data_IF_701454191037
#
_entry.id   IF_701454191037
#
_cell.length_a   1.000
_cell.length_b   1.000
_cell.length_c   1.000
_cell.angle_alpha   90.00
_cell.angle_beta   90.00
_cell.angle_gamma   90.00
#
_symmetry.space_group_name_H-M   'P 1'
#
loop_
_entity.id
_entity.type
_entity.pdbx_description
1 polymer ?
#
# COMPACT_ATOMS: atom_id res chain seq x y z
N UNK A 1 -1.57 -5.36 -6.35
CA UNK A 1 -1.33 -4.18 -5.87
C UNK A 1 -1.76 -2.57 -7.39
N UNK A 2 -2.50 -2.41 -7.02
CA UNK A 2 -3.13 -1.48 -8.29
C UNK A 2 -2.60 0.07 -7.71
N UNK A 3 -1.96 1.07 -8.71
CA UNK A 3 -1.70 2.24 -7.70
C UNK A 3 -3.19 3.27 -8.58
N UNK A 4 -3.96 2.38 -9.25
CA UNK A 4 -4.76 3.65 -9.56
C UNK A 4 -5.85 3.86 -9.20
N UNK A 5 -6.13 3.76 -8.05
CA UNK A 5 -7.08 4.40 -6.66
C UNK A 5 -6.88 5.89 -6.17
N UNK A 6 -5.68 6.62 -6.45
CA UNK A 6 -5.21 7.44 -6.03
C UNK A 6 -6.20 8.95 -6.77
N UNK A 7 -6.42 10.00 -6.02
CA UNK A 7 -7.35 10.85 -6.89
C UNK A 7 -6.05 11.46 -7.87
N UNK A 8 -6.94 11.76 -9.11
CA UNK A 8 -5.56 11.84 -10.30
C UNK A 8 -5.06 11.02 -11.20
N UNK A 9 -5.42 10.04 -11.06
CA UNK A 9 -4.98 8.80 -12.12
C UNK A 9 -6.41 7.97 -13.00
N UNK A 10 -5.44 8.91 -14.11
CA UNK A 10 -7.05 8.51 -15.51
C UNK A 10 -7.25 7.67 -15.81
N UNK A 11 -7.17 6.22 -15.32
CA UNK A 11 -8.37 4.68 -15.44
C UNK A 11 -8.69 4.78 -13.84
N UNK A 12 -8.49 5.42 -12.88
CA UNK A 12 -9.12 5.17 -11.62
C UNK A 12 -10.53 5.89 -11.37
N UNK A 13 -11.64 5.58 -10.48
CA UNK A 13 -12.99 6.51 -10.21
C UNK A 13 -12.69 6.84 -8.81
N UNK A 14 -11.49 6.97 -8.07
CA UNK A 14 -11.56 7.15 -7.09
C UNK A 14 -10.86 8.25 -6.33
N UNK A 15 -11.31 8.77 -5.56
CA UNK A 15 -10.62 10.40 -5.03
C UNK A 15 -9.62 10.25 -3.44
N UNK A 16 -9.08 9.34 -4.18
CA UNK A 16 -8.07 8.50 -2.23
C UNK A 16 -6.95 9.66 -2.43
N UNK A 17 -5.83 9.98 -1.18
CA UNK A 17 -4.69 10.50 -1.10
C UNK A 17 -3.68 9.46 -1.25
N UNK A 18 -2.48 9.80 -1.42
CA UNK A 18 -0.97 8.73 -1.75
C UNK A 18 -0.78 8.10 -0.32
N UNK A 19 -1.02 8.43 0.82
CA UNK A 19 -0.44 7.59 1.68
C UNK A 19 -1.80 7.02 2.56
N UNK A 20 -2.66 6.72 1.31
CA UNK A 20 -3.98 5.77 1.63
C UNK A 20 -3.17 4.39 1.86
N UNK A 21 -1.93 4.04 1.19
CA UNK A 21 -1.91 2.80 1.29
C UNK A 21 -0.69 2.52 2.28
N UNK A 22 -0.71 3.89 3.04
CA UNK A 22 0.19 3.12 4.15
C UNK A 22 -0.66 3.00 5.02
N UNK A 23 -2.11 2.73 5.55
CA UNK A 23 -3.51 1.94 6.03
C UNK A 23 -3.58 1.05 5.13
N UNK A 24 -3.49 0.83 3.82
CA UNK A 24 -3.82 -0.52 3.17
C UNK A 24 -2.15 -1.21 4.07
N UNK A 25 -1.35 -1.08 3.64
CA UNK A 25 0.09 -1.68 4.05
C UNK A 25 -0.40 -2.17 5.51
N UNK A 26 -0.58 -1.34 6.80
CA UNK A 26 -0.84 -2.14 7.67
C UNK A 26 -2.24 -2.91 7.79
N UNK A 27 -3.48 -2.70 7.24
CA UNK A 27 -3.75 -3.59 7.06
C UNK A 27 -3.87 -4.83 6.58
N UNK A 28 -2.75 -4.96 5.73
CA UNK A 28 -2.21 -6.17 5.30
C UNK A 28 -1.61 -6.95 5.66
N UNK A 29 -0.65 -6.17 6.82
CA UNK A 29 0.25 -6.57 7.63
C UNK A 29 -0.18 -7.54 8.92
N UNK A 30 -1.51 -7.26 9.23
CA UNK A 30 -2.36 -8.16 10.32
C UNK A 30 -3.08 -9.60 9.63
N UNK A 31 -2.61 -9.26 8.64
CA UNK A 31 -2.83 -11.47 7.81
C UNK A 31 -1.75 -12.00 8.58
N UNK A 32 -0.35 -11.42 9.01
CA UNK A 32 0.68 -12.27 10.24
C UNK A 32 1.30 -13.77 9.36
N UNK A 33 1.39 -13.62 7.60
CA UNK A 33 1.94 -14.05 6.55
C UNK A 33 3.06 -13.66 6.15
N UNK A 34 3.95 -14.30 5.90
CA UNK A 34 4.51 -13.67 4.42
C UNK A 34 3.67 -13.37 3.02
N UNK A 35 3.78 -12.21 2.72
CA UNK A 35 3.22 -11.48 1.32
C UNK A 35 3.65 -11.31 0.38
N UNK A 36 3.15 -11.65 -1.01
CA UNK A 36 3.87 -11.26 -1.77
C UNK A 36 3.09 -10.21 -3.25
N UNK A 37 3.68 -9.13 -3.14
CA UNK A 37 3.15 -8.06 -3.62
C UNK A 37 3.09 -7.65 -5.12
N UNK A 38 2.01 -8.42 -5.94
CA UNK A 38 2.20 -8.54 -7.37
C UNK A 38 1.97 -7.12 -7.42
N UNK A 39 2.71 -6.37 -9.04
CA UNK A 39 2.46 -4.75 -9.43
C UNK A 39 1.48 -4.84 -10.34
N UNK A 40 0.06 -4.51 -10.17
CA UNK A 40 -0.92 -3.87 -10.94
C UNK A 40 -1.33 -2.85 -12.23
N UNK A 41 -2.21 -2.09 -12.26
CA UNK A 41 -2.10 -0.78 -12.52
C UNK A 41 -1.83 0.37 -11.08
N UNK A 42 -1.76 1.72 -11.86
CA UNK A 42 -0.94 2.79 -11.82
C UNK A 42 -0.58 3.63 -12.63
N UNK A 43 -1.29 4.61 -12.97
CA UNK A 43 -1.03 5.33 -14.17
C UNK A 43 -1.07 6.64 -14.17
N UNK A 44 -1.24 7.47 -12.76
CA UNK A 44 -0.62 8.43 -12.21
C UNK A 44 0.94 8.64 -12.07
N UNK A 45 1.82 8.79 -13.26
CA UNK A 45 3.28 8.53 -12.92
C UNK A 45 4.05 9.26 -11.73
N UNK A 46 3.42 10.50 -11.65
CA UNK A 46 4.30 11.35 -10.73
C UNK A 46 3.83 11.05 -9.10
N UNK A 47 2.60 10.28 -8.84
CA UNK A 47 2.29 9.54 -7.55
C UNK A 47 3.06 8.16 -7.34
N UNK A 48 3.46 7.72 -8.46
CA UNK A 48 3.42 6.27 -7.91
C UNK A 48 4.78 5.63 -7.08
N UNK A 49 5.72 6.56 -6.74
CA UNK A 49 6.74 6.60 -6.29
C UNK A 49 6.28 6.58 -4.61
N UNK A 50 5.24 7.88 -4.75
CA UNK A 50 4.85 8.18 -3.05
C UNK A 50 3.94 7.02 -2.51
N UNK A 51 3.48 6.69 -3.50
CA UNK A 51 2.10 5.59 -3.28
C UNK A 51 2.62 3.82 -2.96
N UNK A 52 3.76 3.62 -3.62
CA UNK A 52 4.60 2.93 -3.51
C UNK A 52 5.83 2.74 -1.89
N UNK A 53 5.94 3.93 -1.80
CA UNK A 53 6.81 4.26 -0.30
C UNK A 53 5.96 4.40 0.76
N UNK A 54 4.37 4.87 0.77
CA UNK A 54 3.54 4.50 1.94
C UNK A 54 2.95 3.12 2.03
N UNK A 55 2.94 2.46 0.77
CA UNK A 55 2.62 0.80 1.15
C UNK A 55 3.48 0.00 1.76
N UNK A 56 4.57 0.47 1.13
CA UNK A 56 6.08 -0.52 1.75
C UNK A 56 6.35 0.19 3.51
N UNK A 57 5.96 1.43 3.67
CA UNK A 57 6.07 1.53 5.00
C UNK A 57 4.81 1.20 6.01
N UNK A 58 3.34 1.22 5.80
CA UNK A 58 2.64 0.37 6.14
C UNK A 58 3.01 -1.16 6.85
N UNK A 59 3.15 -2.06 5.51
CA UNK A 59 3.61 -2.95 5.45
C UNK A 59 4.60 -3.60 6.46
N UNK A 60 5.85 -2.58 6.32
CA UNK A 60 7.23 -2.87 7.53
C UNK A 60 6.72 -2.66 8.72
N UNK A 61 5.90 -1.33 8.69
CA UNK A 61 5.45 -0.95 10.90
C UNK A 61 4.90 -2.20 10.61
N UNK A 62 3.48 -2.80 10.23
CA UNK A 62 2.56 -3.54 10.85
C UNK A 62 3.42 -5.32 10.64
N UNK A 63 4.45 -5.18 10.09
CA UNK A 63 4.72 -6.44 10.02
C UNK A 63 6.03 -6.79 11.22
N UNK A 64 6.31 -5.60 11.38
CA UNK A 64 6.98 -5.39 13.23
C UNK A 64 6.37 -5.84 14.21
N UNK A 65 5.18 -5.28 13.93
CA UNK A 65 4.29 -5.55 15.46
C UNK A 65 3.80 -6.93 15.61
N UNK A 66 3.12 -7.33 14.26
CA UNK A 66 2.82 -8.88 14.49
C UNK A 66 4.40 -10.02 14.83
N UNK A 67 4.99 -9.39 14.19
CA UNK A 67 6.18 -9.93 14.29
C UNK A 67 6.82 -10.65 16.09
N UNK A 68 6.48 -9.30 16.49
CA UNK A 68 6.84 -9.33 17.96
C UNK A 68 5.96 -9.68 18.81
N UNK A 69 4.07 -9.93 18.20
CA UNK A 69 3.23 -10.39 18.82
C UNK A 69 3.47 -12.65 19.15
N UNK A 70 4.07 -12.80 18.52
CA UNK A 70 4.45 -14.58 18.44
C UNK A 70 5.74 -14.52 18.87
N UNK A 71 6.47 -14.06 19.50
CA UNK A 71 7.74 -14.21 20.51
C UNK A 71 7.53 -14.09 22.30
#
# INVERSE_FOLDING_TARGET
MGYDIVVGDPHGGWTLPPDVYREIGLALATIGKPICIVQEGGYRLDALSACAAHLSAGLRIGMKETGRSHT
#
